data_IF_758559057053
#
_entry.id   IF_758559057053
#
_cell.length_a   1.000
_cell.length_b   1.000
_cell.length_c   1.000
_cell.angle_alpha   90.00
_cell.angle_beta   90.00
_cell.angle_gamma   90.00
#
_symmetry.space_group_name_H-M   'P 1'
#
loop_
_entity.id
_entity.type
_entity.pdbx_description
1 polymer ?
#
# COMPACT_ATOMS: atom_id res chain seq x y z
N UNK A 1 1.59 -14.32 -4.06
CA UNK A 1 0.95 -13.35 -4.18
C UNK A 1 0.82 -12.96 -5.22
N UNK A 2 -0.06 -12.50 -5.88
CA UNK A 2 0.18 -11.75 -7.34
C UNK A 2 0.57 -10.22 -7.32
N UNK A 3 1.59 -9.37 -8.19
CA UNK A 3 1.57 -7.93 -8.00
C UNK A 3 1.84 -7.88 -9.35
N UNK A 4 2.02 -6.20 -9.49
CA UNK A 4 2.27 -5.44 -10.81
C UNK A 4 3.70 -5.43 -10.55
N UNK A 5 4.65 -6.12 -10.93
CA UNK A 5 6.15 -5.89 -11.42
C UNK A 5 6.67 -4.99 -12.31
N UNK A 6 7.58 -4.24 -12.27
CA UNK A 6 8.07 -3.73 -13.48
C UNK A 6 9.17 -4.43 -14.18
N UNK A 7 8.93 -4.45 -15.27
CA UNK A 7 9.87 -5.31 -16.06
C UNK A 7 11.50 -4.74 -16.51
N UNK A 8 12.31 -5.16 -16.99
CA UNK A 8 13.42 -4.32 -17.60
C UNK A 8 13.03 -3.60 -18.88
N UNK A 9 12.16 -3.85 -19.54
CA UNK A 9 11.60 -3.00 -20.54
C UNK A 9 10.71 -1.89 -20.17
N UNK A 10 10.58 -1.78 -18.75
CA UNK A 10 10.05 -0.63 -18.30
C UNK A 10 8.31 -1.06 -18.15
N UNK A 11 7.59 -2.17 -18.85
CA UNK A 11 6.69 -2.59 -19.29
C UNK A 11 6.22 -3.34 -17.42
N UNK A 12 4.98 -3.28 -17.28
CA UNK A 12 4.03 -3.34 -16.20
C UNK A 12 3.45 -5.28 -16.43
N UNK A 13 3.68 -5.93 -15.72
CA UNK A 13 3.40 -7.65 -15.78
C UNK A 13 2.88 -7.73 -14.24
N UNK A 14 1.00 -8.52 -14.13
CA UNK A 14 0.57 -9.30 -13.47
C UNK A 14 1.46 -10.14 -13.23
N UNK A 15 2.22 -11.05 -12.17
CA UNK A 15 2.90 -11.54 -11.99
C UNK A 15 3.06 -12.18 -10.26
N UNK A 16 3.77 -13.28 -10.20
CA UNK A 16 4.18 -13.78 -9.12
C UNK A 16 5.21 -12.85 -8.52
N UNK A 17 4.74 -12.57 -7.16
CA UNK A 17 5.70 -12.17 -6.27
C UNK A 17 5.44 -13.20 -4.63
N UNK A 18 6.70 -12.83 -4.19
CA UNK A 18 6.61 -13.29 -2.85
C UNK A 18 5.76 -12.53 -1.70
N UNK A 19 5.42 -13.06 -0.75
CA UNK A 19 4.29 -12.54 0.37
C UNK A 19 5.35 -11.84 1.26
N UNK A 20 4.99 -10.31 1.44
CA UNK A 20 5.67 -9.72 2.59
C UNK A 20 5.59 -9.92 3.60
N UNK A 21 6.70 -9.82 4.14
CA UNK A 21 6.73 -10.40 5.91
C UNK A 21 6.46 -8.92 6.38
N UNK A 22 6.20 -9.31 8.18
CA UNK A 22 5.75 -7.88 8.78
C UNK A 22 7.17 -7.94 9.80
N UNK A 23 7.38 -6.85 9.96
CA UNK A 23 8.04 -6.62 11.24
C UNK A 23 7.10 -6.67 12.37
N UNK A 24 7.92 -6.78 13.77
CA UNK A 24 6.95 -6.55 14.97
C UNK A 24 5.76 -5.36 15.09
N UNK A 25 6.22 -4.40 14.18
CA UNK A 25 5.70 -2.74 14.40
C UNK A 25 4.65 -2.98 12.98
N UNK A 26 4.47 -3.89 12.06
CA UNK A 26 3.35 -3.67 11.08
C UNK A 26 2.32 -4.31 10.92
N UNK A 27 1.51 -4.45 9.88
CA UNK A 27 0.37 -5.02 9.57
C UNK A 27 0.61 -5.79 8.57
N UNK A 28 0.31 -6.50 8.11
CA UNK A 28 0.19 -7.34 6.30
C UNK A 28 -1.93 -6.25 6.40
N UNK A 29 -1.72 -5.76 5.16
CA UNK A 29 -3.04 -6.16 4.96
C UNK A 29 -3.01 -5.96 3.45
N UNK A 30 -4.35 -7.20 3.46
CA UNK A 30 -5.37 -7.83 2.15
C UNK A 30 -5.82 -6.48 1.30
N UNK A 31 -4.94 -6.61 0.04
CA UNK A 31 -5.47 -4.79 -0.51
C UNK A 31 -7.02 -5.40 -1.34
N UNK A 32 -7.73 -4.48 -1.10
CA UNK A 32 -9.23 -4.71 -1.73
C UNK A 32 -9.02 -3.46 -2.83
N UNK A 33 -8.19 -2.30 -2.86
CA UNK A 33 -8.42 -1.17 -3.67
C UNK A 33 -7.14 -0.23 -3.39
N UNK A 34 -6.60 0.14 -5.02
CA UNK A 34 -5.32 0.90 -4.36
C UNK A 34 -5.54 2.39 -5.72
N UNK A 35 -5.10 3.27 -5.83
CA UNK A 35 -4.86 4.24 -6.70
C UNK A 35 -3.94 4.43 -7.34
N UNK A 36 -3.72 5.19 -8.37
CA UNK A 36 -2.89 5.67 -9.59
C UNK A 36 -2.05 7.16 -9.42
N UNK A 37 -0.86 7.16 -8.69
CA UNK A 37 -0.80 8.35 -8.69
C UNK A 37 0.23 8.95 -9.44
N UNK A 38 0.69 10.14 -9.74
CA UNK A 38 1.90 10.35 -10.30
C UNK A 38 2.74 10.09 -10.65
N UNK A 39 3.59 9.61 -9.24
CA UNK A 39 4.61 9.18 -8.60
C UNK A 39 4.95 8.06 -9.18
N UNK A 40 3.87 7.37 -9.13
CA UNK A 40 4.25 5.88 -9.54
C UNK A 40 4.67 5.33 -11.16
N UNK A 41 3.82 6.66 -11.85
CA UNK A 41 4.57 6.82 -13.48
C UNK A 41 5.81 6.79 -13.55
N UNK A 42 6.44 7.81 -12.55
CA UNK A 42 7.65 8.34 -12.31
C UNK A 42 8.36 7.46 -11.77
N UNK A 43 8.38 6.70 -10.82
CA UNK A 43 9.14 5.57 -10.42
C UNK A 43 8.92 4.72 -11.56
N UNK A 44 7.96 4.04 -12.33
CA UNK A 44 7.92 3.09 -13.40
C UNK A 44 9.17 3.35 -14.34
N UNK A 45 9.50 4.72 -14.51
CA UNK A 45 10.14 4.87 -15.42
C UNK A 45 11.77 5.48 -15.04
N UNK A 46 12.05 5.25 -13.75
CA UNK A 46 12.96 5.09 -12.99
C UNK A 46 13.76 6.56 -12.78
N UNK A 47 12.91 7.20 -12.81
CA UNK A 47 13.02 8.90 -12.20
C UNK A 47 13.06 8.81 -10.66
N UNK A 48 12.06 8.00 -10.62
CA UNK A 48 11.66 8.05 -8.73
C UNK A 48 11.41 6.72 -8.43
N UNK A 49 13.51 6.58 -7.45
CA UNK A 49 13.76 5.72 -6.75
C UNK A 49 12.90 5.47 -5.70
N UNK A 50 12.35 4.25 -5.01
CA UNK A 50 11.82 3.90 -3.61
C UNK A 50 13.20 4.09 -2.95
N UNK A 51 12.47 4.77 -1.73
CA UNK A 51 13.20 4.89 -0.15
C UNK A 51 14.28 3.17 0.18
N UNK A 52 15.31 3.71 0.56
CA UNK A 52 15.86 2.59 1.38
C UNK A 52 14.78 1.54 2.03
N UNK A 53 14.67 -0.38 1.75
CA UNK A 53 13.82 -0.82 2.62
C UNK A 53 12.75 -0.85 2.26
N UNK A 54 11.97 0.20 1.43
CA UNK A 54 10.55 -0.07 0.50
C UNK A 54 10.63 -0.94 -0.73
N UNK A 55 9.38 -1.58 -0.62
CA UNK A 55 8.83 -2.54 -1.72
C UNK A 55 9.45 -1.80 -3.34
N UNK A 56 9.56 -2.72 -3.85
CA UNK A 56 10.27 -2.51 -5.51
C UNK A 56 8.52 -2.30 -6.15
N UNK A 57 7.58 -3.04 -5.83
CA UNK A 57 6.44 -2.94 -6.16
C UNK A 57 5.72 -1.73 -5.77
N UNK A 58 5.69 -1.19 -7.38
CA UNK A 58 4.54 0.30 -6.92
C UNK A 58 3.25 0.16 -6.10
N UNK A 59 2.71 1.51 -6.20
CA UNK A 59 1.37 1.91 -5.08
C UNK A 59 1.86 2.41 -3.95
N UNK A 60 1.29 3.79 -3.85
CA UNK A 60 1.50 4.51 -2.74
C UNK A 60 1.03 4.92 -1.88
N UNK A 61 -0.75 3.97 -2.07
CA UNK A 61 -1.43 4.27 -0.99
C UNK A 61 -2.87 2.73 -1.23
N UNK A 62 -3.23 2.38 -0.07
CA UNK A 62 -4.35 1.29 -0.71
C UNK A 62 -5.58 1.18 0.72
N UNK A 63 -6.21 0.74 0.50
CA UNK A 63 -7.43 0.38 1.15
C UNK A 63 -7.46 -1.52 1.71
N UNK A 64 -8.07 -2.04 2.58
CA UNK A 64 -7.94 -3.48 2.55
C UNK A 64 -8.19 -3.92 4.28
N UNK A 65 -7.68 -4.88 4.38
CA UNK A 65 -8.48 -5.47 5.46
C UNK A 65 -7.12 -6.05 6.29
N UNK A 66 -6.89 -5.91 7.52
CA UNK A 66 -6.14 -6.64 8.20
C UNK A 66 -5.93 -8.05 8.32
N UNK A 67 -4.74 -8.84 7.84
CA UNK A 67 -4.69 -9.91 8.11
C UNK A 67 -3.96 -10.80 8.90
N UNK A 68 -3.06 -9.71 9.08
CA UNK A 68 -2.00 -10.12 10.41
C UNK A 68 -1.22 -8.70 11.09
N UNK A 69 -0.97 -9.00 12.09
CA UNK A 69 -0.39 -7.69 13.28
C UNK A 69 1.20 -8.14 13.58
N UNK A 70 2.21 -7.39 13.96
CA UNK A 70 3.40 -8.08 14.49
C UNK A 70 3.15 -7.41 16.02
N UNK A 71 3.87 -8.25 16.97
CA UNK A 71 3.56 -8.15 18.17
C UNK A 71 3.78 -7.00 19.27
N UNK A 72 3.97 -5.94 18.76
CA UNK A 72 4.27 -4.42 18.47
C UNK A 72 2.76 -3.66 18.79
N UNK A 73 2.26 -4.40 17.54
CA UNK A 73 0.96 -3.62 17.22
C UNK A 73 0.30 -3.58 17.98
N UNK A 74 -0.59 -2.35 18.42
CA UNK A 74 -1.41 -1.88 19.93
C UNK A 74 -2.92 -1.38 19.46
N UNK A 75 -3.03 -1.01 18.39
CA UNK A 75 -3.86 0.38 18.14
C UNK A 75 -4.85 -0.61 16.83
N UNK A 76 -4.33 -1.60 16.27
CA UNK A 76 -5.00 -2.15 15.28
C UNK A 76 -5.72 -3.61 15.64
N UNK A 77 -6.26 -3.93 15.29
CA UNK A 77 -6.60 -5.74 15.02
C UNK A 77 -6.93 -6.74 13.65
N UNK A 78 -6.58 -7.24 13.43
CA UNK A 78 -7.12 -8.51 12.45
C UNK A 78 -8.37 -8.24 11.99
N UNK A 79 -8.92 -8.02 11.16
CA UNK A 79 -10.29 -8.26 10.40
C UNK A 79 -10.47 -6.78 10.28
N UNK A 80 -10.13 -5.86 10.39
CA UNK A 80 -10.36 -4.13 10.85
C UNK A 80 -10.13 -3.91 9.00
N UNK A 81 -11.26 -2.78 8.77
CA UNK A 81 -11.27 -2.73 7.26
C UNK A 81 -10.37 -0.73 7.73
N UNK A 82 -9.31 -1.09 6.23
CA UNK A 82 -8.01 -0.03 6.83
C UNK A 82 -8.04 0.58 5.01
N UNK A 83 -7.28 1.99 5.10
CA UNK A 83 -6.67 2.25 4.28
C UNK A 83 -5.08 2.97 4.61
N UNK A 84 -4.23 3.07 4.05
CA UNK A 84 -3.03 3.14 3.95
C UNK A 84 -1.97 3.86 3.47
N UNK A 85 -0.92 4.76 3.72
CA UNK A 85 -0.04 5.47 3.37
C UNK A 85 1.38 4.66 3.26
N UNK A 86 1.99 4.36 1.66
CA UNK A 86 2.61 2.97 1.74
C UNK A 86 3.60 4.32 1.25
N UNK A 87 4.85 3.50 1.33
CA UNK A 87 6.37 3.58 0.71
C UNK A 87 6.61 2.96 -0.89
N UNK A 88 5.56 2.00 -0.84
CA UNK A 88 5.40 1.26 -2.33
C UNK A 88 4.68 0.27 -1.93
N UNK A 89 4.54 -1.08 -2.84
CA UNK A 89 3.57 -2.28 -2.46
C UNK A 89 2.25 -1.88 -2.75
N UNK A 90 1.71 -1.23 -3.15
CA UNK A 90 0.16 -1.30 -3.06
C UNK A 90 -0.17 -1.61 -4.37
N UNK A 91 0.53 -2.09 -5.66
CA UNK A 91 -0.19 -2.55 -6.78
C UNK A 91 0.08 -4.58 -6.57
N UNK A 92 -0.20 -4.51 -5.71
CA UNK A 92 -0.31 -6.08 -5.50
C UNK A 92 -1.74 -6.84 -4.10
N UNK A 93 -1.60 -8.16 -4.45
CA UNK A 93 -2.80 -8.80 -3.58
C UNK A 93 -2.78 -8.14 -1.75
N UNK A 94 -1.05 -8.15 -1.38
CA UNK A 94 -0.62 -7.88 0.40
C UNK A 94 0.24 -6.61 0.25
N UNK A 95 0.06 -6.14 1.34
CA UNK A 95 1.43 -5.20 1.68
C UNK A 95 1.67 -5.30 3.05
N UNK A 96 2.63 -4.97 3.60
CA UNK A 96 3.51 -4.71 4.92
C UNK A 96 3.31 -3.42 4.99
N UNK A 97 2.97 -2.22 5.77
CA UNK A 97 3.30 -1.52 6.38
C UNK A 97 3.41 -0.79 7.92
N UNK A 98 3.86 -0.19 8.35
CA UNK A 98 3.75 -0.15 9.55
C UNK A 98 2.61 0.58 10.18
N UNK A 99 2.06 0.18 11.51
CA UNK A 99 0.99 0.32 12.58
C UNK A 99 0.30 1.70 11.85
N UNK A 100 1.54 3.42 12.22
CA UNK A 100 1.39 4.25 12.10
C UNK A 100 0.79 5.05 11.18
N UNK A 101 1.25 4.36 10.18
CA UNK A 101 0.77 4.33 8.35
C UNK A 101 -0.91 3.89 8.36
N UNK A 102 -1.12 3.16 9.19
CA UNK A 102 -2.75 2.48 9.01
C UNK A 102 -3.55 3.55 9.67
N UNK A 103 -4.89 4.28 9.05
CA UNK A 103 -5.95 5.02 8.81
C UNK A 103 -7.11 4.27 9.10
N UNK A 104 -7.89 4.01 9.96
CA UNK A 104 -9.39 3.72 10.01
C UNK A 104 -10.32 4.33 9.34
N UNK A 105 -10.37 3.81 8.29
CA UNK A 105 -11.58 4.33 7.14
C UNK A 105 -13.05 4.75 7.80
N UNK A 106 -13.38 6.27 7.75
CA UNK A 106 -14.62 6.63 7.97
C UNK A 106 -15.97 6.06 7.92
N UNK A 107 -16.96 6.02 8.74
CA UNK A 107 -18.10 5.20 8.51
C UNK A 107 -18.80 6.16 7.53
N UNK A 108 -19.45 4.91 6.43
CA UNK A 108 -19.80 5.58 5.51
C UNK A 108 -19.41 5.63 3.77
N UNK A 109 -18.08 5.19 3.99
CA UNK A 109 -16.92 5.36 3.33
C UNK A 109 -16.43 3.50 2.72
N UNK A 110 -16.57 3.33 1.43
CA UNK A 110 -16.16 2.22 1.11
C UNK A 110 -14.63 2.20 0.98
N UNK A 111 -14.22 0.70 0.76
CA UNK A 111 -12.84 0.21 0.41
C UNK A 111 -12.44 0.44 -0.58
N UNK A 112 -13.23 1.00 -1.57
CA UNK A 112 -12.55 1.42 -2.95
C UNK A 112 -12.79 2.86 -3.04
N UNK A 113 -13.92 3.65 -2.43
CA UNK A 113 -13.35 5.29 -2.25
C UNK A 113 -12.31 5.32 -1.11
N UNK A 114 -11.60 4.88 -0.08
CA UNK A 114 -10.74 4.88 0.81
C UNK A 114 -9.36 5.03 0.21
N UNK A 115 -9.28 3.99 -0.79
CA UNK A 115 -7.98 3.46 -1.34
C UNK A 115 -7.45 5.20 -2.13
N UNK A 116 -8.25 6.03 -2.41
CA UNK A 116 -7.62 7.41 -2.37
C UNK A 116 -7.31 7.97 -1.78
N UNK A 117 -7.37 8.10 -0.37
CA UNK A 117 -7.60 9.19 0.72
C UNK A 117 -6.43 9.59 1.48
N UNK A 118 -5.28 8.43 1.50
CA UNK A 118 -4.54 8.58 1.83
C UNK A 118 -3.04 9.07 1.56
N UNK A 119 -3.28 9.15 0.06
CA UNK A 119 -2.08 9.84 -0.93
C UNK A 119 -2.56 10.87 -1.64
N UNK A 120 -3.71 10.71 -2.31
CA UNK A 120 -4.39 11.63 -4.03
C UNK A 120 -5.44 12.86 -2.89
N UNK A 121 -5.96 12.52 -1.53
CA UNK A 121 -6.57 13.44 -0.85
C UNK A 121 -5.96 14.41 -0.09
N UNK A 122 -5.03 13.92 0.89
CA UNK A 122 -3.56 14.61 1.56
C UNK A 122 -2.90 15.45 0.87
N UNK A 123 -2.25 14.90 0.03
CA UNK A 123 -1.41 15.95 -1.27
C UNK A 123 -2.49 16.85 -2.07
N UNK A 124 -4.01 17.04 -1.91
CA UNK A 124 -4.42 17.92 -2.39
C UNK A 124 -5.13 18.78 -0.97
N UNK A 125 -5.27 18.11 -0.31
CA UNK A 125 -5.72 19.23 1.19
C UNK A 125 -4.12 19.85 1.54
N UNK A 126 -2.78 19.75 1.28
CA UNK A 126 -1.17 20.17 1.38
C UNK A 126 -1.23 21.41 0.71
N UNK A 127 -1.15 21.25 -0.57
CA UNK A 127 -1.22 22.30 -1.53
C UNK A 127 -3.12 23.37 -2.19
#
# INVERSE_FOLDING_TARGET
MKAINILESKQLEWSESDLPLISDDEVLIKISATSVNRADVVQKNGLYPPPPGASNILGLECSGIIEKIGKNVKNRKVGEKVCALLAGGGYAEYVSCPEVQVIPIPDGVSLIEASSLPEVYATCWLN
#
